data_IF_277052187826
#
_entry.id   IF_277052187826
#
_cell.length_a   1.000
_cell.length_b   1.000
_cell.length_c   1.000
_cell.angle_alpha   90.00
_cell.angle_beta   90.00
_cell.angle_gamma   90.00
#
_symmetry.space_group_name_H-M   'P 1'
#
loop_
_entity.id
_entity.type
_entity.pdbx_description
1 polymer ?
#
# COMPACT_ATOMS: atom_id res chain seq x y z
N UNK A 1 17.97 0.46 10.05
CA UNK A 1 16.76 0.38 9.26
C UNK A 1 15.48 0.55 9.69
N UNK A 2 14.70 1.37 9.95
CA UNK A 2 12.98 1.75 10.64
C UNK A 2 12.47 0.26 9.90
N UNK A 3 12.39 -0.66 10.57
CA UNK A 3 11.08 -1.82 10.16
C UNK A 3 9.70 -1.80 10.19
N UNK A 4 9.14 0.18 10.46
CA UNK A 4 8.30 0.05 9.95
C UNK A 4 8.28 0.97 8.23
N UNK A 5 9.06 1.62 8.00
CA UNK A 5 9.48 2.37 6.94
C UNK A 5 9.72 1.01 5.37
N UNK A 6 10.02 -0.19 5.93
CA UNK A 6 10.26 -1.37 4.86
C UNK A 6 8.84 -1.67 4.73
N UNK A 7 7.54 -2.23 6.06
CA UNK A 7 6.51 -2.89 5.91
C UNK A 7 5.76 -1.56 5.07
N UNK A 8 5.52 -0.64 5.21
CA UNK A 8 5.06 1.05 4.51
C UNK A 8 5.74 0.41 3.00
N UNK A 9 6.98 0.43 2.67
CA UNK A 9 7.26 -0.01 1.28
C UNK A 9 6.50 -1.21 0.48
N UNK A 10 6.64 -1.75 1.50
CA UNK A 10 6.10 -3.13 1.21
C UNK A 10 4.17 -2.84 1.02
N UNK A 11 3.39 -2.48 1.87
CA UNK A 11 2.54 -2.30 1.46
C UNK A 11 2.42 -1.09 -0.13
N UNK A 12 2.84 -0.16 -0.02
CA UNK A 12 3.08 0.53 -1.50
C UNK A 12 2.84 -0.26 -2.74
N UNK A 13 4.36 -1.08 -2.57
CA UNK A 13 4.78 -1.59 -3.82
C UNK A 13 3.48 -2.68 -4.28
N UNK A 14 3.00 -3.45 -3.21
CA UNK A 14 1.79 -4.42 -3.35
C UNK A 14 0.67 -3.36 -4.12
N UNK A 15 0.24 -1.69 -3.22
CA UNK A 15 -0.62 -1.45 -4.04
C UNK A 15 -0.40 -0.72 -5.07
N UNK A 16 0.98 -0.38 -5.99
CA UNK A 16 0.84 0.08 -7.25
C UNK A 16 1.61 -1.20 -8.20
N UNK A 17 2.01 -2.26 -7.81
CA UNK A 17 1.79 -3.63 -8.64
C UNK A 17 0.72 -4.68 -8.92
N UNK A 18 0.12 -4.64 -7.70
CA UNK A 18 -0.98 -6.15 -7.73
C UNK A 18 -1.49 -5.59 -9.07
N UNK A 19 -2.16 -6.80 -9.78
CA UNK A 19 -3.33 -6.64 -10.88
C UNK A 19 -4.27 -6.05 -10.36
N UNK A 20 -5.18 -5.61 -11.40
CA UNK A 20 -6.53 -4.85 -10.65
C UNK A 20 -7.48 -6.08 -10.71
N UNK A 21 -8.56 -5.55 -9.50
CA UNK A 21 -9.10 -6.90 -8.72
C UNK A 21 -8.24 -7.71 -8.02
N UNK A 22 -7.32 -7.36 -7.37
CA UNK A 22 -6.93 -8.02 -6.42
C UNK A 22 -6.27 -7.09 -5.64
N UNK A 23 -6.51 -7.60 -4.08
CA UNK A 23 -5.58 -6.17 -2.98
C UNK A 23 -6.19 -4.90 -3.05
N UNK A 24 -7.38 -5.28 -3.31
CA UNK A 24 -7.78 -3.42 -3.41
C UNK A 24 -8.33 -3.37 -2.29
N UNK A 25 -8.73 -3.55 -1.09
CA UNK A 25 -8.51 -3.01 0.29
C UNK A 25 -7.13 -2.65 0.31
N UNK A 26 -6.15 -2.87 0.17
CA UNK A 26 -4.78 -2.43 0.72
C UNK A 26 -4.01 -1.13 -0.24
N UNK A 27 -4.89 -1.34 -1.95
CA UNK A 27 -4.59 -0.13 -2.72
C UNK A 27 -5.90 0.98 -2.05
N UNK A 28 -6.79 0.83 -1.72
CA UNK A 28 -7.57 1.31 -0.97
C UNK A 28 -6.84 2.51 0.46
N UNK A 29 -6.43 1.94 0.93
CA UNK A 29 -5.88 2.25 2.68
C UNK A 29 -4.25 2.55 2.05
N UNK A 30 -3.43 2.45 0.60
CA UNK A 30 -2.36 3.45 0.30
C UNK A 30 -3.10 4.57 -0.08
N UNK A 31 -4.00 4.94 -1.31
CA UNK A 31 -4.12 5.99 -1.82
C UNK A 31 -4.72 7.34 -0.53
N UNK A 32 -5.88 6.10 0.53
CA UNK A 32 -6.13 7.19 1.79
C UNK A 32 -5.54 7.62 2.46
N UNK A 33 -3.82 6.92 2.48
CA UNK A 33 -3.10 7.56 3.21
C UNK A 33 -2.63 8.43 2.56
N UNK A 34 -2.22 8.70 0.98
CA UNK A 34 -1.80 9.16 0.12
C UNK A 34 -2.34 10.65 0.43
N UNK A 35 -3.84 10.78 -0.03
CA UNK A 35 -4.40 11.47 0.17
C UNK A 35 -4.80 12.35 1.15
N UNK A 36 -4.47 11.86 2.39
CA UNK A 36 -4.88 11.91 3.93
C UNK A 36 -3.54 12.92 3.83
N UNK A 37 -1.96 12.66 3.33
CA UNK A 37 -0.90 13.29 3.31
C UNK A 37 -0.87 14.66 2.92
N UNK A 38 -1.25 14.34 1.38
CA UNK A 38 -1.40 15.36 0.34
C UNK A 38 -2.08 16.81 0.99
N UNK A 39 -3.96 16.32 1.33
CA UNK A 39 -4.42 17.15 2.09
C UNK A 39 -3.76 17.99 3.17
N UNK A 40 -3.12 17.43 4.36
CA UNK A 40 -2.24 17.37 5.56
C UNK A 40 -1.20 18.76 4.91
N UNK A 41 -0.57 18.76 4.05
CA UNK A 41 0.55 19.33 3.30
C UNK A 41 -0.15 20.63 2.80
N UNK A 42 -1.22 20.73 1.63
CA UNK A 42 -1.95 21.54 1.36
C UNK A 42 -2.30 22.48 1.96
N UNK A 43 -2.60 21.99 3.32
CA UNK A 43 -3.74 23.27 4.71
C UNK A 43 -2.27 23.80 5.07
N UNK A 44 -1.13 23.01 5.55
CA UNK A 44 0.07 23.82 6.13
C UNK A 44 0.28 24.66 5.13
N UNK A 45 0.44 24.63 3.74
CA UNK A 45 1.03 25.53 2.98
C UNK A 45 0.07 26.96 2.38
N UNK A 46 -1.37 26.48 2.93
CA UNK A 46 -2.43 27.46 2.83
C UNK A 46 -2.26 28.71 3.94
N UNK A 47 -1.53 28.23 5.20
CA UNK A 47 -1.23 28.56 5.79
C UNK A 47 0.28 29.56 6.40
N UNK A 48 0.47 29.47 4.66
CA UNK A 48 2.07 30.10 4.61
C UNK A 48 2.94 29.74 5.02
N UNK A 49 2.71 28.20 5.50
CA UNK A 49 4.34 27.95 6.05
C UNK A 49 5.02 26.77 4.64
N UNK A 50 6.03 26.51 4.82
CA UNK A 50 6.61 25.66 4.08
C UNK A 50 6.00 23.85 4.44
N UNK A 51 6.15 23.25 3.39
CA UNK A 51 5.70 21.91 3.56
C UNK A 51 6.11 20.88 2.34
N UNK A 52 7.43 21.62 1.62
CA UNK A 52 7.63 20.73 0.39
C UNK A 52 8.73 20.12 0.82
N UNK A 53 8.99 19.28 1.82
CA UNK A 53 10.02 18.23 2.15
C UNK A 53 9.65 16.73 2.13
N UNK A 54 10.33 16.02 0.49
CA UNK A 54 9.50 14.88 0.32
C UNK A 54 9.81 14.13 1.40
N UNK A 55 11.10 13.77 1.82
CA UNK A 55 11.68 13.01 3.14
C UNK A 55 10.53 12.81 4.36
N UNK A 56 9.96 14.01 4.45
CA UNK A 56 9.41 14.53 5.84
C UNK A 56 7.37 13.93 5.64
N UNK A 57 7.01 13.90 4.07
CA UNK A 57 5.78 13.53 3.45
C UNK A 57 5.95 11.44 3.96
N UNK A 58 6.60 11.08 3.00
CA UNK A 58 7.47 9.35 3.40
C UNK A 58 6.99 9.43 4.61
N UNK A 59 7.74 10.22 5.93
CA UNK A 59 7.61 9.51 7.36
C UNK A 59 5.75 9.98 7.77
N UNK A 60 5.57 10.92 7.37
CA UNK A 60 4.15 11.25 7.78
C UNK A 60 3.58 9.68 7.08
N UNK A 61 2.88 9.68 6.10
CA UNK A 61 2.78 8.36 5.15
C UNK A 61 3.34 7.36 5.92
N UNK A 62 4.28 6.45 6.57
CA UNK A 62 4.50 5.62 7.32
C UNK A 62 4.26 5.82 8.87
N UNK A 63 3.84 7.08 9.59
CA UNK A 63 3.20 7.44 10.47
C UNK A 63 1.56 7.26 10.58
N UNK A 64 0.94 7.26 9.35
CA UNK A 64 -0.43 6.88 9.67
C UNK A 64 -0.89 5.68 8.96
N UNK A 65 0.52 5.20 8.40
CA UNK A 65 0.40 3.38 8.23
C UNK A 65 0.41 2.88 9.92
N UNK A 66 1.57 2.91 10.28
CA UNK A 66 1.47 2.49 11.66
C UNK A 66 0.09 2.79 12.34
N UNK A 67 -0.29 3.81 12.73
CA UNK A 67 -1.74 4.36 13.02
C UNK A 67 -2.65 3.30 12.91
N UNK A 68 -2.83 3.11 11.61
CA UNK A 68 -3.92 2.08 10.68
C UNK A 68 -3.18 0.70 11.20
N UNK A 69 -2.41 0.38 11.09
CA UNK A 69 -1.69 -1.08 11.35
C UNK A 69 -2.05 -1.40 12.59
N UNK A 70 -1.68 -0.42 13.91
CA UNK A 70 -1.53 -0.76 15.70
C UNK A 70 -3.08 -0.92 15.74
N UNK A 71 -3.89 0.07 15.11
CA UNK A 71 -5.32 -0.18 15.38
C UNK A 71 -6.14 -1.40 14.70
N UNK A 72 -5.25 -2.30 13.85
CA UNK A 72 -6.14 -3.19 13.06
C UNK A 72 -5.17 -4.34 13.00
N UNK A 73 -4.67 -4.37 14.44
CA UNK A 73 -3.53 -6.25 14.20
C UNK A 73 -4.10 -7.18 14.10
N UNK A 74 -5.16 -7.68 14.05
CA UNK A 74 -5.92 -9.34 13.66
C UNK A 74 -6.12 -8.94 12.21
N UNK A 75 -6.34 -8.19 11.17
CA UNK A 75 -6.87 -8.12 10.12
C UNK A 75 -5.46 -8.44 9.14
N UNK A 76 -5.50 -9.77 8.45
CA UNK A 76 -4.76 -10.24 7.85
C UNK A 76 -4.03 -9.65 6.53
N UNK A 77 -5.16 -8.47 6.13
CA UNK A 77 -4.66 -7.51 5.13
C UNK A 77 -3.06 -7.22 4.98
N UNK A 78 -2.63 -6.48 6.27
CA UNK A 78 -1.38 -5.96 6.43
C UNK A 78 -0.50 -7.21 5.74
N UNK A 79 -0.53 -8.15 6.45
CA UNK A 79 0.58 -9.27 6.17
C UNK A 79 0.57 -10.22 4.86
N UNK A 80 -0.38 -10.02 4.23
CA UNK A 80 -0.74 -10.26 3.38
C UNK A 80 -0.54 -9.40 1.99
N UNK A 81 -0.26 -7.89 2.14
CA UNK A 81 0.27 -7.30 1.34
C UNK A 81 1.21 -7.03 1.62
N UNK A 82 1.53 -6.54 2.63
CA UNK A 82 3.08 -6.40 3.06
C UNK A 82 4.19 -7.89 2.49
N UNK A 83 4.17 -8.82 2.29
CA UNK A 83 4.45 -10.57 2.01
C UNK A 83 4.23 -10.21 0.16
N UNK A 84 3.21 -9.78 -0.41
CA UNK A 84 2.79 -9.34 -1.84
C UNK A 84 4.19 -8.56 -1.89
N UNK A 85 4.36 -6.98 -1.38
CA UNK A 85 5.03 -6.34 -2.20
C UNK A 85 6.44 -6.54 -2.16
N UNK A 86 6.80 -7.35 -0.57
CA UNK A 86 8.02 -8.06 -0.21
C UNK A 86 8.40 -8.66 -1.36
N UNK A 87 7.95 -9.16 -2.26
CA UNK A 87 8.21 -10.51 -3.71
C UNK A 87 8.54 -9.85 -4.53
N UNK A 88 8.01 -8.53 -4.87
CA UNK A 88 7.74 -7.78 -6.22
C UNK A 88 9.23 -7.37 -6.56
N UNK A 89 10.41 -7.11 -5.39
CA UNK A 89 11.66 -7.48 -5.54
C UNK A 89 12.50 -8.28 -5.69
N UNK A 90 12.14 -9.13 -6.30
CA UNK A 90 12.48 -10.60 -6.32
C UNK A 90 12.61 -11.08 -7.71
N UNK A 91 13.19 -12.07 -8.54
CA UNK A 91 13.75 -12.13 -9.32
C UNK A 91 12.69 -13.20 -10.45
N UNK A 92 11.40 -13.33 -9.47
CA UNK A 92 10.07 -14.19 -9.34
C UNK A 92 9.17 -13.06 -9.73
N UNK A 93 9.31 -11.77 -10.09
CA UNK A 93 8.42 -10.76 -10.04
C UNK A 93 7.06 -11.16 -11.11
N UNK A 94 7.33 -11.28 -12.19
CA UNK A 94 6.71 -11.27 -13.64
C UNK A 94 5.65 -12.40 -13.34
N UNK A 95 6.26 -13.74 -13.04
CA UNK A 95 5.51 -15.16 -12.42
C UNK A 95 4.93 -14.92 -11.59
N UNK A 96 4.87 -14.03 -10.52
CA UNK A 96 3.89 -13.68 -9.08
C UNK A 96 3.26 -13.21 -10.00
N UNK A 97 2.86 -12.14 -10.79
CA UNK A 97 2.00 -11.22 -11.75
C UNK A 97 1.04 -12.12 -12.15
N UNK A 98 1.54 -12.97 -13.48
CA UNK A 98 1.01 -13.66 -13.76
C UNK A 98 -0.24 -14.80 -13.51
N UNK A 99 0.41 -15.21 -12.34
CA UNK A 99 -0.28 -16.29 -11.77
C UNK A 99 -0.90 -15.61 -10.69
N UNK A 100 -0.93 -14.72 -10.35
CA UNK A 100 -1.78 -13.61 -9.10
C UNK A 100 -3.29 -12.95 -10.38
N UNK A 101 -3.01 -12.99 -11.27
CA UNK A 101 -3.81 -12.21 -12.60
C UNK A 101 -5.00 -13.78 -12.76
N UNK A 102 -4.12 -14.60 -12.98
CA UNK A 102 -4.96 -15.92 -13.61
C UNK A 102 -5.58 -16.58 -12.12
N UNK A 103 -5.04 -16.14 -11.61
CA UNK A 103 -6.00 -16.83 -9.82
C UNK A 103 -7.54 -15.91 -10.04
N UNK A 104 -7.30 -14.66 -10.18
CA UNK A 104 -8.35 -13.71 -10.01
C UNK A 104 -9.33 -13.69 -10.75
N UNK A 105 -9.14 -14.07 -12.57
CA UNK A 105 -9.64 -14.77 -13.51
C UNK A 105 -10.17 -15.81 -12.94
N UNK A 106 -9.56 -17.18 -12.73
CA UNK A 106 -10.64 -18.42 -11.96
C UNK A 106 -11.70 -18.02 -11.19
N UNK A 107 -10.91 -17.93 -10.04
CA UNK A 107 -12.22 -16.99 -9.04
C UNK A 107 -13.76 -16.21 -9.95
N UNK A 108 -13.18 -15.51 -10.44
CA UNK A 108 -14.38 -14.90 -11.13
C UNK A 108 -15.06 -15.59 -11.80
N UNK A 109 -14.62 -16.35 -12.76
CA UNK A 109 -15.30 -17.32 -13.67
C UNK A 109 -16.43 -18.58 -12.43
N UNK A 110 -15.70 -18.84 -11.60
CA UNK A 110 -16.37 -19.67 -10.38
C UNK A 110 -17.48 -18.64 -9.76
N UNK A 111 -17.35 -17.52 -9.62
CA UNK A 111 -18.12 -16.89 -9.04
C UNK A 111 -19.51 -16.51 -10.25
N UNK A 112 -18.85 -16.70 -11.55
CA UNK A 112 -20.35 -16.12 -12.38
C UNK A 112 -21.03 -17.64 -13.23
N UNK A 113 -20.08 -18.50 -12.49
CA UNK A 113 -21.38 -19.89 -12.95
C UNK A 113 -22.55 -19.93 -11.72
#
# INVERSE_FOLDING_TARGET
MDQMKDRFRNLRRCAEDAPEGTYETAKQVHELIGDTCDRVIREIMELGLKADKLDVAFALETALYQYVLDSNKEATLFASAEGFGAAMDGPNRDRILATTKQNRDVLQQIRSM
#
